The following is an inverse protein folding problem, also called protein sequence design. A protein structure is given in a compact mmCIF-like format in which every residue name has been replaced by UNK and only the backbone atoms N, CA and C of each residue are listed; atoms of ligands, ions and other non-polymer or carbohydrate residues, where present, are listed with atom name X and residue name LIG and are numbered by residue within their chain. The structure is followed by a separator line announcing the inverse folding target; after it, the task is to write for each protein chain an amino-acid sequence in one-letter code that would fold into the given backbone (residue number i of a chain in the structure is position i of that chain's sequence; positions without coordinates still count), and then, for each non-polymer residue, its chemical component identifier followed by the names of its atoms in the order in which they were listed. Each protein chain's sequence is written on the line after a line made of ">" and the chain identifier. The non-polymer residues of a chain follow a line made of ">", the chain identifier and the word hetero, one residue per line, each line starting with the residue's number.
data_IF_355770508161
#
_entry.id   IF_355770508161
#
_cell.length_a   1.000
_cell.length_b   1.000
_cell.length_c   1.000
_cell.angle_alpha   90.00
_cell.angle_beta   90.00
_cell.angle_gamma   90.00
#
_symmetry.space_group_name_H-M   'P 1'
#
loop_
_entity.id
_entity.type
_entity.pdbx_description
1 polymer ?
#
# COMPACT_ATOMS: atom_id res chain seq x y z
N UNK A 1 -15.65 32.75 24.12
CA UNK A 1 -14.96 31.53 24.14
C UNK A 1 -13.30 31.64 23.33
N UNK A 2 -12.44 31.75 24.55
CA UNK A 2 -11.18 31.86 24.58
C UNK A 2 -10.54 31.03 23.36
N UNK A 3 -9.46 31.07 22.30
CA UNK A 3 -9.28 30.66 21.10
C UNK A 3 -8.36 29.07 22.08
N UNK A 4 -7.74 29.39 23.23
CA UNK A 4 -6.98 28.02 24.07
C UNK A 4 -8.12 26.97 24.43
N UNK A 5 -9.35 27.60 24.69
CA UNK A 5 -10.36 26.84 25.20
C UNK A 5 -11.27 25.99 24.25
N UNK A 6 -11.20 26.58 22.66
CA UNK A 6 -11.18 26.03 21.56
C UNK A 6 -10.46 24.79 21.09
N UNK A 7 -9.18 25.22 21.73
CA UNK A 7 -8.02 24.10 20.73
C UNK A 7 -8.07 23.39 21.85
N UNK A 8 -8.20 23.46 23.04
CA UNK A 8 -8.47 22.48 24.03
C UNK A 8 -9.40 21.22 23.93
N UNK A 9 -10.76 21.76 24.23
CA UNK A 9 -12.18 21.29 23.22
C UNK A 9 -11.88 20.20 22.16
N UNK A 10 -11.48 21.17 20.86
CA UNK A 10 -10.79 20.22 19.38
C UNK A 10 -10.21 19.10 20.09
N UNK A 11 -9.15 19.11 21.05
CA UNK A 11 -8.12 18.31 20.84
C UNK A 11 -8.24 17.53 22.10
N UNK A 12 -9.21 17.82 22.90
CA UNK A 12 -10.33 16.58 23.77
C UNK A 12 -10.72 15.80 23.16
N UNK A 13 -11.89 16.40 22.11
CA UNK A 13 -13.07 15.46 21.50
C UNK A 13 -12.11 14.62 20.21
N UNK A 14 -10.69 14.94 19.98
CA UNK A 14 -10.10 14.46 18.85
C UNK A 14 -9.63 12.90 19.65
N UNK A 15 -9.24 13.38 20.57
CA UNK A 15 -8.80 12.29 21.49
C UNK A 15 -9.51 11.00 21.89
N UNK A 16 -10.96 11.78 22.47
CA UNK A 16 -11.98 11.01 22.26
C UNK A 16 -12.58 10.12 20.84
N UNK A 17 -12.64 10.62 20.19
CA UNK A 17 -13.12 10.23 18.95
C UNK A 17 -11.70 8.72 18.62
N UNK A 18 -10.99 9.10 18.88
CA UNK A 18 -9.36 8.05 18.39
C UNK A 18 -9.62 6.85 19.20
N UNK A 19 -9.95 7.02 20.69
CA UNK A 19 -10.40 6.07 21.43
C UNK A 19 -11.33 5.51 21.54
N UNK A 20 -12.61 5.83 20.99
CA UNK A 20 -13.61 5.41 20.52
C UNK A 20 -13.50 4.33 19.42
N UNK A 21 -12.76 4.97 18.17
CA UNK A 21 -12.08 3.74 17.02
C UNK A 21 -11.63 2.62 17.31
N UNK A 22 -10.43 3.19 18.10
CA UNK A 22 -10.09 1.86 18.92
C UNK A 22 -10.69 0.96 19.61
N UNK A 23 -10.89 1.05 20.54
CA UNK A 23 -12.02 0.25 21.33
C UNK A 23 -13.27 -0.82 20.27
N UNK A 24 -13.98 0.14 18.76
CA UNK A 24 -14.44 -0.36 17.76
C UNK A 24 -13.95 -1.65 17.32
N UNK A 25 -12.64 -0.81 16.89
CA UNK A 25 -11.65 -2.52 16.31
C UNK A 25 -11.25 -3.51 17.09
N UNK A 26 -11.14 -3.11 18.45
CA UNK A 26 -10.38 -3.94 19.35
C UNK A 26 -11.73 -4.90 19.64
N UNK A 27 -13.55 -4.35 20.19
CA UNK A 27 -14.51 -5.25 19.98
C UNK A 27 -15.07 -5.83 18.80
N UNK A 28 -15.02 -5.70 17.86
CA UNK A 28 -15.42 -6.63 16.06
C UNK A 28 -14.35 -7.36 16.42
N UNK A 29 -12.85 -7.30 16.59
CA UNK A 29 -11.84 -8.70 16.44
C UNK A 29 -11.96 -9.31 17.47
N UNK A 30 -12.45 -8.84 18.98
CA UNK A 30 -12.34 -9.97 20.04
C UNK A 30 -13.05 -11.39 19.71
N UNK A 31 -14.31 -11.44 19.18
CA UNK A 31 -14.85 -12.38 18.64
C UNK A 31 -14.10 -13.69 17.46
N UNK A 32 -13.17 -13.16 16.74
CA UNK A 32 -12.42 -13.94 15.95
C UNK A 32 -11.53 -14.94 16.70
N UNK A 33 -12.08 -16.17 16.14
CA UNK A 33 -11.22 -17.59 16.65
C UNK A 33 -10.79 -18.06 15.73
N UNK A 34 -9.99 -19.13 16.27
CA UNK A 34 -9.52 -20.21 15.23
C UNK A 34 -9.63 -21.79 15.62
N UNK A 35 -9.57 -22.46 14.63
CA UNK A 35 -9.74 -23.95 14.86
C UNK A 35 -8.84 -24.90 15.26
N UNK A 36 -7.67 -24.13 14.76
CA UNK A 36 -6.65 -25.03 15.65
C UNK A 36 -5.78 -24.27 16.38
N UNK A 37 -4.94 -24.71 17.59
CA UNK A 37 -3.72 -24.54 18.21
C UNK A 37 -2.41 -25.17 17.72
N UNK A 38 -1.74 -24.58 18.43
CA UNK A 38 -0.11 -25.07 18.32
C UNK A 38 0.31 -25.64 16.68
N UNK A 39 -0.20 -25.04 15.95
CA UNK A 39 0.30 -25.36 14.50
C UNK A 39 0.79 -24.38 14.10
N UNK A 40 1.26 -24.93 12.54
CA UNK A 40 1.98 -24.16 11.36
C UNK A 40 0.92 -24.46 9.97
N UNK A 41 0.56 -23.92 8.94
CA UNK A 41 0.44 -24.41 7.92
C UNK A 41 1.22 -23.62 7.18
N UNK A 42 1.32 -23.88 5.43
CA UNK A 42 2.06 -23.71 4.72
C UNK A 42 0.64 -23.11 3.19
N UNK A 43 0.53 -22.23 2.64
CA UNK A 43 -0.24 -21.51 2.01
C UNK A 43 0.27 -21.62 0.69
N UNK A 44 -0.07 -22.12 -0.83
CA UNK A 44 0.43 -21.07 -2.02
C UNK A 44 -0.50 -19.99 -2.16
N UNK A 45 0.31 -18.94 -2.64
CA UNK A 45 -0.34 -17.64 -3.04
C UNK A 45 0.43 -17.49 -4.46
N UNK A 46 -0.43 -16.05 -4.64
CA UNK A 46 0.14 -15.59 -5.64
C UNK A 46 0.99 -14.16 -5.54
N UNK A 47 1.75 -13.98 -5.76
CA UNK A 47 3.03 -12.61 -5.72
C UNK A 47 2.32 -11.90 -6.90
N UNK A 48 2.24 -10.71 -7.25
CA UNK A 48 2.16 -9.65 -7.94
C UNK A 48 2.22 -8.27 -7.58
N UNK A 49 3.50 -8.04 -8.22
CA UNK A 49 4.06 -6.60 -8.03
C UNK A 49 4.44 -6.65 -6.46
N UNK A 50 5.11 -7.34 -6.22
CA UNK A 50 5.24 -7.71 -4.31
C UNK A 50 3.79 -7.72 -3.52
N UNK A 51 3.04 -7.54 -4.06
CA UNK A 51 1.36 -7.35 -3.63
C UNK A 51 0.97 -8.91 -3.02
N UNK A 52 0.93 -9.20 -1.71
CA UNK A 52 0.83 -10.82 -1.49
C UNK A 52 -1.03 -11.24 -1.50
N UNK A 53 -1.23 -12.26 -2.73
CA UNK A 53 -2.81 -12.63 -2.72
C UNK A 53 -3.02 -13.57 -2.23
N UNK A 54 -3.83 -14.25 -0.90
CA UNK A 54 -3.81 -15.63 -0.67
C UNK A 54 -5.38 -16.01 -0.69
N UNK A 55 -5.56 -17.21 -0.93
CA UNK A 55 -6.41 -17.92 -1.46
C UNK A 55 -7.23 -18.17 -0.02
N UNK A 56 -8.22 -17.69 -0.22
CA UNK A 56 -9.16 -17.80 0.97
C UNK A 56 -10.82 -18.77 0.99
N UNK A 57 -10.83 -19.67 1.42
CA UNK A 57 -12.53 -20.79 1.40
C UNK A 57 -13.36 -19.51 2.00
N UNK A 58 -14.55 -19.19 1.28
CA UNK A 58 -15.90 -18.62 2.16
C UNK A 58 -17.51 -19.39 1.15
N UNK A 59 -17.92 -20.01 2.26
CA UNK A 59 -19.20 -20.54 1.53
C UNK A 59 -18.64 -21.65 0.20
N UNK A 60 -17.83 -22.10 0.60
CA UNK A 60 -17.27 -23.39 -0.80
C UNK A 60 -16.26 -22.82 -1.92
N UNK A 61 -16.39 -21.58 -1.96
CA UNK A 61 -15.80 -20.97 -2.86
C UNK A 61 -14.18 -20.37 -2.52
N UNK A 62 -13.35 -20.35 -3.60
CA UNK A 62 -12.48 -19.78 -3.00
C UNK A 62 -12.66 -18.17 -3.69
N UNK A 63 -11.59 -17.01 -2.56
CA UNK A 63 -11.71 -16.18 -3.11
C UNK A 63 -10.03 -15.41 -2.70
N UNK A 64 -9.80 -14.31 -3.61
CA UNK A 64 -9.17 -14.13 -3.44
C UNK A 64 -8.07 -12.32 -2.18
N UNK A 65 -7.54 -12.57 -1.55
CA UNK A 65 -7.58 -11.60 -0.86
C UNK A 65 -6.41 -11.35 -0.53
N UNK A 66 -6.18 -9.83 -0.76
CA UNK A 66 -4.85 -8.78 -0.55
C UNK A 66 -4.38 -9.00 0.84
N UNK A 67 -3.00 -9.38 1.24
CA UNK A 67 -2.51 -9.36 2.43
C UNK A 67 -2.21 -7.95 2.97
N UNK A 68 -2.95 -6.84 3.85
CA UNK A 68 -3.03 -5.79 4.11
C UNK A 68 -2.31 -5.22 5.60
N UNK A 69 -1.09 -5.03 5.74
CA UNK A 69 -0.53 -4.74 6.93
C UNK A 69 -1.23 -2.90 7.55
N UNK A 70 -1.20 -2.11 6.37
CA UNK A 70 -1.82 -1.14 6.54
C UNK A 70 -3.24 -0.92 7.37
N UNK A 71 -4.43 -2.15 6.80
CA UNK A 71 -5.36 -2.52 7.14
C UNK A 71 -5.64 -2.73 8.82
N UNK A 72 -6.75 -2.14 9.42
CA UNK A 72 -6.67 -3.06 10.73
C UNK A 72 -7.92 -4.07 10.73
N UNK A 73 -8.70 -4.18 10.10
CA UNK A 73 -9.68 -5.11 9.70
C UNK A 73 -9.67 -5.62 7.99
N UNK A 74 -10.62 -6.40 8.13
CA UNK A 74 -10.56 -6.99 6.32
C UNK A 74 -11.27 -6.07 5.89
N UNK A 75 -11.73 -6.16 4.62
CA UNK A 75 -12.28 -5.27 3.60
C UNK A 75 -12.97 -6.91 2.89
N UNK A 76 -14.69 -6.43 2.09
CA UNK A 76 -14.83 -7.18 1.35
C UNK A 76 -15.43 -6.21 0.41
N UNK A 77 -14.09 -6.63 -1.50
CA UNK A 77 -14.76 -5.79 -2.19
C UNK A 77 -16.01 -5.80 -3.13
N UNK A 78 -17.33 -5.11 -3.18
CA UNK A 78 -18.24 -5.55 -3.68
C UNK A 78 -19.28 -5.06 -2.61
N UNK A 79 -20.66 -5.95 -2.88
CA UNK A 79 -21.83 -5.87 -2.13
C UNK A 79 -22.01 -6.30 -1.07
N UNK A 80 -22.57 -5.96 0.07
CA UNK A 80 -22.65 -7.03 1.07
C UNK A 80 -23.29 -8.46 0.45
N UNK A 81 -22.83 -9.68 1.15
CA UNK A 81 -23.24 -10.86 0.67
C UNK A 81 -24.50 -11.27 1.87
N UNK A 82 -25.56 -11.88 1.47
CA UNK A 82 -26.52 -12.69 2.37
C UNK A 82 -26.01 -13.08 3.56
N UNK A 83 -24.85 -13.84 3.82
CA UNK A 83 -24.51 -14.77 4.85
C UNK A 83 -23.28 -13.59 5.58
N UNK A 84 -23.06 -12.46 5.15
CA UNK A 84 -22.75 -12.20 6.12
C UNK A 84 -23.19 -11.28 7.25
N UNK A 85 -22.75 -11.22 8.44
CA UNK A 85 -23.46 -10.55 9.65
C UNK A 85 -23.21 -9.57 10.17
N UNK A 86 -24.01 -8.75 10.36
CA UNK A 86 -23.54 -7.55 10.96
C UNK A 86 -23.07 -7.30 12.54
N UNK A 87 -21.86 -6.77 12.48
CA UNK A 87 -21.27 -7.06 14.23
C UNK A 87 -21.37 -5.83 15.30
N UNK A 88 -21.91 -4.94 14.77
CA UNK A 88 -21.68 -3.75 15.83
C UNK A 88 -22.89 -2.91 15.42
N UNK A 89 -24.04 -2.53 15.69
CA UNK A 89 -25.00 -1.52 15.45
C UNK A 89 -24.25 0.06 15.36
N UNK A 90 -23.77 0.43 15.85
CA UNK A 90 -22.85 1.44 15.41
C UNK A 90 -22.01 1.25 14.35
N UNK A 91 -21.52 2.44 13.39
CA UNK A 91 -20.36 2.09 12.08
C UNK A 91 -19.40 2.87 12.87
N UNK A 92 -18.38 2.59 12.26
CA UNK A 92 -16.79 3.09 12.39
C UNK A 92 -16.55 4.23 11.83
N UNK A 93 -15.51 5.01 11.82
CA UNK A 93 -15.09 6.17 10.93
C UNK A 93 -14.15 5.79 9.97
N UNK A 94 -13.99 5.14 9.20
CA UNK A 94 -12.68 4.58 8.14
C UNK A 94 -12.20 5.99 7.57
N UNK A 95 -10.87 6.14 7.49
CA UNK A 95 -10.32 6.83 6.93
C UNK A 95 -9.40 5.73 5.73
N UNK A 96 -9.20 6.48 4.79
CA UNK A 96 -8.17 5.83 3.59
C UNK A 96 -6.84 6.87 3.75
N UNK A 97 -5.99 6.27 2.86
CA UNK A 97 -4.82 6.94 1.95
C UNK A 97 -5.11 8.51 1.67
N UNK A 98 -6.13 8.61 1.04
CA UNK A 98 -6.08 10.26 0.63
C UNK A 98 -6.70 10.96 1.01
N UNK A 99 -6.84 10.65 2.74
CA UNK A 99 -7.74 11.19 3.87
C UNK A 99 -9.01 11.54 3.62
N UNK A 100 -9.36 10.72 2.70
CA UNK A 100 -11.23 10.83 2.95
C UNK A 100 -11.45 9.80 4.30
N UNK A 101 -12.69 10.10 4.57
CA UNK A 101 -13.34 9.69 5.64
C UNK A 101 -14.83 9.08 5.63
N UNK A 102 -15.06 8.24 5.93
CA UNK A 102 -16.38 7.32 5.77
C UNK A 102 -17.14 7.05 6.49
N UNK A 103 -18.27 6.71 7.23
CA UNK A 103 -18.42 5.72 8.55
C UNK A 103 -18.84 4.44 7.46
N UNK A 104 -18.62 3.31 7.95
CA UNK A 104 -18.49 2.03 7.83
C UNK A 104 -19.22 1.00 8.77
N UNK A 105 -20.26 0.52 7.85
CA UNK A 105 -20.73 -0.62 8.96
C UNK A 105 -19.60 -1.72 9.02
N UNK A 106 -19.52 -2.57 10.17
CA UNK A 106 -18.64 -3.43 10.35
C UNK A 106 -19.50 -4.89 10.33
N UNK A 107 -19.25 -5.38 9.30
CA UNK A 107 -19.47 -7.10 9.35
C UNK A 107 -18.43 -7.74 9.67
N UNK A 108 -18.68 -9.37 9.57
CA UNK A 108 -17.99 -10.59 9.84
C UNK A 108 -18.28 -11.49 8.41
N UNK A 109 -17.39 -11.92 8.49
CA UNK A 109 -17.55 -13.53 7.73
C UNK A 109 -17.76 -14.67 9.50
N UNK A 110 -18.77 -15.49 8.59
CA UNK A 110 -19.00 -16.06 9.77
C UNK A 110 -17.68 -17.80 9.82
N UNK A 111 -17.89 -17.84 8.96
CA UNK A 111 -16.10 -18.88 8.93
C UNK A 111 -15.57 -18.78 7.50
N UNK A 112 -14.52 -18.33 7.36
CA UNK A 112 -13.35 -19.07 6.45
C UNK A 112 -12.43 -19.56 6.76
N UNK A 113 -11.70 -20.29 5.48
CA UNK A 113 -10.93 -21.12 5.90
C UNK A 113 -9.30 -20.04 4.91
N UNK A 114 -8.24 -20.65 5.26
CA UNK A 114 -6.85 -20.08 5.24
C UNK A 114 -5.44 -21.34 4.98
N UNK A 115 -6.28 -21.67 4.09
CA UNK A 115 -5.30 -23.32 4.03
C UNK A 115 -6.39 -24.40 4.36
N UNK A 116 -5.19 -24.79 5.65
CA UNK A 116 -6.11 -25.53 7.04
C UNK A 116 -6.26 -25.01 8.01
N UNK A 117 -6.59 -23.93 8.16
CA UNK A 117 -6.71 -23.13 9.52
C UNK A 117 -8.49 -22.61 9.30
N UNK A 118 -9.30 -22.77 9.53
CA UNK A 118 -10.96 -22.18 9.98
C UNK A 118 -10.28 -20.84 10.88
N UNK A 119 -11.14 -20.02 10.00
CA UNK A 119 -11.14 -18.47 10.96
C UNK A 119 -12.56 -18.30 11.38
N UNK A 120 -13.35 -18.32 12.44
CA UNK A 120 -14.29 -17.88 12.63
C UNK A 120 -14.59 -15.97 13.01
N UNK A 121 -16.07 -15.62 12.97
CA UNK A 121 -15.90 -14.53 13.00
C UNK A 121 -15.57 -13.19 12.35
N UNK A 122 -14.62 -13.30 11.83
CA UNK A 122 -13.77 -12.11 10.61
C UNK A 122 -14.31 -11.28 10.39
N UNK A 123 -13.80 -9.93 11.03
CA UNK A 123 -14.42 -8.92 10.83
C UNK A 123 -13.95 -7.76 9.72
N UNK A 124 -15.26 -7.57 9.17
CA UNK A 124 -14.60 -6.67 7.59
C UNK A 124 -15.07 -5.42 7.69
N UNK A 125 -15.24 -4.38 6.85
CA UNK A 125 -16.31 -3.59 5.97
C UNK A 125 -16.17 -3.92 4.62
N UNK A 126 -17.07 -3.37 3.87
CA UNK A 126 -17.94 -3.54 2.60
C UNK A 126 -17.74 -2.16 1.96
N UNK A 127 -16.83 -2.19 1.11
CA UNK A 127 -16.62 -1.26 -0.36
C UNK A 127 -16.36 -2.06 -1.82
N UNK A 128 -16.93 -1.31 -2.57
CA UNK A 128 -16.53 -1.43 -3.52
C UNK A 128 -15.92 0.05 -4.80
N UNK A 129 -15.74 0.68 -3.93
CA UNK A 129 -15.11 1.87 -4.93
C UNK A 129 -13.57 1.42 -5.15
N UNK A 130 -12.61 0.29 -5.09
CA UNK A 130 -11.59 0.05 -5.22
C UNK A 130 -11.50 -0.71 -6.56
N UNK A 131 -12.96 -1.60 -6.63
CA UNK A 131 -13.21 -2.51 -8.04
C UNK A 131 -12.71 -2.20 -9.72
N UNK A 132 -12.98 -0.73 -9.36
CA UNK A 132 -12.97 0.03 -10.88
C UNK A 132 -11.39 0.14 -10.98
N UNK A 133 -10.45 0.03 -10.17
CA UNK A 133 -9.01 0.21 -9.76
C UNK A 133 -7.99 -1.04 -9.60
N UNK A 134 -8.60 -1.86 -8.80
CA UNK A 134 -7.92 -3.01 -8.78
C UNK A 134 -8.68 -4.33 -10.14
N UNK A 135 -8.93 -4.03 -10.43
CA UNK A 135 -9.63 -4.57 -11.75
C UNK A 135 -9.95 -5.98 -11.92
N UNK A 136 -10.85 -6.39 -10.35
CA UNK A 136 -10.99 -7.96 -9.88
C UNK A 136 -9.49 -8.62 -9.73
N UNK A 137 -8.16 -8.24 -9.61
CA UNK A 137 -7.43 -8.66 -8.98
C UNK A 137 -7.73 -9.46 -7.22
N UNK A 138 -8.23 -8.91 -6.64
CA UNK A 138 -8.39 -9.12 -5.42
C UNK A 138 -10.00 -9.34 -5.39
N UNK A 139 -10.70 -10.41 -4.13
CA UNK A 139 -11.95 -10.24 -3.52
C UNK A 139 -12.31 -9.58 -2.34
N UNK A 140 -11.24 -9.25 -2.27
CA UNK A 140 -11.13 -8.81 -0.39
C UNK A 140 -9.59 -8.24 0.10
N UNK A 141 -9.57 -7.65 1.51
CA UNK A 141 -8.31 -7.87 2.35
C UNK A 141 -8.50 -8.58 3.18
N UNK A 142 -7.52 -9.12 3.95
CA UNK A 142 -7.02 -9.78 4.70
C UNK A 142 -6.38 -8.38 5.64
N UNK A 143 -6.33 -7.94 6.62
CA UNK A 143 -6.07 -7.27 7.97
C UNK A 143 -5.32 -7.37 8.75
N UNK A 144 -4.82 -6.36 9.19
CA UNK A 144 -3.63 -6.56 10.86
C UNK A 144 -3.87 -6.99 11.80
N UNK A 145 -5.25 -7.54 11.98
CA UNK A 145 -6.05 -7.87 12.95
C UNK A 145 -5.41 -9.20 13.24
N UNK A 146 -5.70 -10.17 12.62
CA UNK A 146 -4.99 -11.66 12.20
C UNK A 146 -3.57 -12.00 13.05
N UNK A 147 -2.66 -10.88 13.03
CA UNK A 147 -1.63 -10.85 13.89
C UNK A 147 -1.63 -10.11 14.82
N UNK A 148 -2.79 -9.09 15.57
CA UNK A 148 -3.07 -8.69 16.69
C UNK A 148 -3.94 -10.03 17.57
N UNK A 149 -4.32 -10.75 17.42
CA UNK A 149 -4.77 -12.09 17.63
C UNK A 149 -3.88 -13.51 17.70
N UNK A 150 -2.68 -13.02 17.67
CA UNK A 150 -1.18 -13.86 17.59
C UNK A 150 -0.76 -14.76 16.71
N UNK A 151 -1.48 -14.35 15.66
CA UNK A 151 -0.83 -15.43 14.25
C UNK A 151 0.41 -14.93 13.45
N UNK A 152 0.99 -15.36 14.02
CA UNK A 152 2.80 -15.22 13.07
C UNK A 152 2.58 -15.24 11.48
N UNK A 153 3.39 -14.67 10.72
CA UNK A 153 2.98 -14.81 9.27
C UNK A 153 4.78 -15.05 8.40
N UNK A 154 5.04 -15.99 7.95
CA UNK A 154 6.10 -15.48 6.74
C UNK A 154 5.32 -15.56 5.06
N UNK A 155 5.80 -14.34 4.68
CA UNK A 155 5.02 -13.72 3.35
C UNK A 155 6.58 -14.28 2.69
N UNK A 156 6.44 -15.07 2.12
CA UNK A 156 7.65 -16.04 1.08
C UNK A 156 7.29 -15.59 -0.12
N UNK A 157 7.86 -14.44 -0.55
CA UNK A 157 7.52 -13.58 -1.33
C UNK A 157 8.47 -14.16 -3.07
N UNK A 158 9.94 -14.86 -2.58
CA UNK A 158 10.59 -15.91 -3.39
C UNK A 158 9.96 -16.74 -4.11
N UNK A 159 9.66 -17.71 -2.78
CA UNK A 159 8.79 -19.33 -3.88
C UNK A 159 6.98 -19.48 -3.20
N UNK A 160 6.29 -17.93 -2.97
CA UNK A 160 5.08 -17.67 -3.14
C UNK A 160 4.16 -18.68 -2.33
N UNK A 161 4.69 -18.68 -1.24
CA UNK A 161 4.24 -19.10 0.02
C UNK A 161 4.24 -18.39 0.76
N UNK A 162 3.04 -18.66 2.07
CA UNK A 162 2.04 -18.02 3.16
C UNK A 162 2.27 -18.86 3.94
N UNK A 163 3.35 -18.71 5.05
CA UNK A 163 2.71 -19.73 6.56
C UNK A 163 2.45 -19.30 7.42
N UNK A 164 1.80 -19.85 7.48
CA UNK A 164 1.03 -19.22 9.15
C UNK A 164 1.01 -20.11 10.33
N UNK A 165 1.19 -19.52 11.46
CA UNK A 165 1.58 -20.21 12.80
C UNK A 165 1.37 -19.14 13.99
N UNK A 166 0.49 -19.99 15.39
CA UNK A 166 0.38 -19.43 16.41
C UNK A 166 1.29 -19.72 17.43
N UNK A 167 2.35 -20.70 16.92
CA UNK A 167 3.77 -20.95 17.82
C UNK A 167 4.83 -20.30 18.10
N UNK A 168 4.87 -20.11 18.83
CA UNK A 168 6.31 -19.40 19.31
C UNK A 168 7.72 -19.10 18.85
N UNK A 169 8.10 -18.27 18.60
CA UNK A 169 9.86 -18.69 18.03
C UNK A 169 9.40 -19.73 16.72
N UNK A 170 8.78 -20.43 16.31
CA UNK A 170 8.29 -20.95 15.15
C UNK A 170 10.00 -20.15 13.91
N UNK A 171 10.00 -19.81 13.59
CA UNK A 171 10.66 -18.61 12.60
C UNK A 171 12.29 -18.35 13.45
N UNK A 172 12.71 -18.67 14.27
CA UNK A 172 13.49 -18.71 15.25
C UNK A 172 15.33 -19.03 14.41
N UNK A 173 15.26 -20.41 13.64
CA UNK A 173 16.29 -20.66 12.84
C UNK A 173 16.43 -19.69 11.46
N UNK A 174 15.59 -19.26 10.80
CA UNK A 174 15.18 -18.44 9.53
C UNK A 174 15.85 -17.07 10.24
N UNK A 175 15.41 -16.61 11.39
CA UNK A 175 15.10 -15.49 12.18
C UNK A 175 16.84 -15.08 12.22
N UNK A 176 17.76 -15.73 12.34
CA UNK A 176 19.33 -15.71 12.91
C UNK A 176 20.02 -14.99 11.72
N UNK A 177 20.73 -13.92 12.17
CA UNK A 177 21.41 -13.06 11.36
C UNK A 177 20.82 -12.20 10.27
N UNK A 178 19.12 -11.97 10.70
CA UNK A 178 18.27 -11.49 9.41
C UNK A 178 18.24 -9.63 9.82
N UNK A 179 18.21 -8.65 9.46
CA UNK A 179 18.03 -7.68 9.39
C UNK A 179 16.46 -7.88 10.16
N UNK A 180 16.09 -6.73 11.12
CA UNK A 180 14.17 -6.89 11.77
C UNK A 180 13.72 -5.40 12.14
N UNK A 181 12.56 -5.04 11.97
CA UNK A 181 12.33 -4.02 12.53
C UNK A 181 11.20 -3.90 13.24
N UNK A 182 11.12 -3.78 14.62
CA UNK A 182 10.42 -3.42 15.60
C UNK A 182 9.10 -2.83 14.94
N UNK A 183 7.49 -3.38 15.60
CA UNK A 183 7.01 -2.40 15.29
C UNK A 183 5.67 -2.34 16.55
N UNK A 184 5.22 -1.22 16.30
CA UNK A 184 3.84 -0.77 17.64
C UNK A 184 2.90 -0.25 16.94
N UNK A 185 2.11 -0.83 17.27
CA UNK A 185 0.61 -0.49 16.87
C UNK A 185 0.08 1.12 17.44
N UNK A 186 -0.38 1.77 17.11
CA UNK A 186 -1.16 2.78 17.14
C UNK A 186 -2.19 2.83 15.85
N UNK A 187 -2.86 3.80 16.47
CA UNK A 187 -4.06 4.60 15.51
C UNK A 187 -4.52 3.22 14.83
N UNK A 188 -5.83 2.32 15.38
CA UNK A 188 -6.49 1.53 14.58
C UNK A 188 -5.42 0.25 13.84
N UNK A 189 -5.02 -0.17 15.12
CA UNK A 189 -3.84 -1.41 14.96
C UNK A 189 -2.56 -1.36 13.66
N UNK A 190 -2.85 -0.42 12.86
CA UNK A 190 -1.49 -0.87 12.00
C UNK A 190 -0.50 -0.56 12.57
N UNK A 191 0.55 -1.23 12.34
CA UNK A 191 2.06 -1.21 12.72
C UNK A 191 3.10 -0.34 12.29
N UNK A 192 3.79 0.43 12.93
CA UNK A 192 4.26 1.65 13.35
C UNK A 192 5.87 1.41 13.28
N UNK A 193 6.74 1.83 12.08
CA UNK A 193 7.89 0.92 12.05
C UNK A 193 8.85 2.43 12.21
N UNK A 194 9.75 2.75 12.31
CA UNK A 194 10.95 3.86 12.41
C UNK A 194 11.77 3.13 11.12
N UNK A 195 12.13 4.74 10.30
CA UNK A 195 12.79 4.76 9.20
C UNK A 195 13.79 5.80 9.47
N UNK A 196 15.05 5.22 9.44
CA UNK A 196 16.45 6.11 9.47
C UNK A 196 16.44 6.72 8.32
N UNK A 197 16.55 7.89 7.87
CA UNK A 197 16.66 8.75 6.20
C UNK A 197 17.88 9.70 6.66
N UNK A 198 18.50 10.66 5.83
CA UNK A 198 18.80 10.80 5.89
C UNK A 198 19.00 12.68 6.38
N UNK A 199 17.10 12.64 6.42
CA UNK A 199 16.16 13.29 6.78
C UNK A 199 16.00 13.31 8.58
N UNK A 200 16.88 12.47 8.92
CA UNK A 200 16.45 11.98 10.48
C UNK A 200 15.65 10.61 10.64
N UNK A 201 15.06 10.49 11.87
CA UNK A 201 13.86 9.37 11.95
C UNK A 201 12.47 9.53 11.98
N UNK A 202 12.32 8.46 10.68
CA UNK A 202 10.40 8.85 10.50
C UNK A 202 9.84 7.90 11.04
N UNK A 203 8.96 7.80 11.58
CA UNK A 203 7.73 6.88 11.83
C UNK A 203 6.85 6.92 10.87
N UNK A 204 6.71 5.59 10.37
CA UNK A 204 5.56 5.24 9.25
C UNK A 204 4.69 4.02 9.71
N UNK A 205 3.80 4.06 8.73
CA UNK A 205 3.42 2.63 8.68
C UNK A 205 3.72 1.35 7.84
N UNK A 206 3.87 0.32 8.43
CA UNK A 206 4.47 -0.80 7.44
C UNK A 206 3.09 -1.03 6.40
N UNK A 207 3.00 -1.18 5.24
CA UNK A 207 1.86 -1.39 5.05
C UNK A 207 1.94 -2.14 3.11
N UNK A 208 1.42 -3.28 3.52
CA UNK A 208 1.94 -4.06 2.48
C UNK A 208 0.37 -3.81 1.31
N UNK A 209 -0.48 -3.66 1.75
CA UNK A 209 -1.52 -3.03 0.67
C UNK A 209 -1.52 -1.68 -0.28
N UNK A 210 -0.23 -1.31 0.28
CA UNK A 210 0.10 0.13 -0.70
C UNK A 210 0.82 -0.41 -2.18
N UNK A 211 0.13 -1.16 -3.06
CA UNK A 211 0.70 -1.50 -4.42
C UNK A 211 1.59 -0.42 -4.84
N UNK A 212 2.89 -0.92 -5.33
CA UNK A 212 4.12 -0.70 -5.94
C UNK A 212 4.72 0.90 -5.29
N UNK A 213 4.05 1.11 -4.02
CA UNK A 213 4.63 2.00 -3.50
C UNK A 213 6.04 1.33 -2.40
N UNK A 214 7.39 2.36 -2.34
CA UNK A 214 8.10 1.79 -1.71
C UNK A 214 8.47 3.14 -0.57
N UNK A 215 8.20 4.01 -0.18
CA UNK A 215 8.68 5.29 0.64
C UNK A 215 7.68 6.30 0.39
N UNK A 216 6.34 6.63 0.85
CA UNK A 216 5.52 7.45 0.77
C UNK A 216 5.80 8.43 1.71
N UNK A 217 6.29 10.11 0.86
CA UNK A 217 6.38 11.22 1.99
C UNK A 217 5.56 12.02 1.93
N UNK A 218 4.49 12.58 2.44
CA UNK A 218 3.80 13.71 2.01
C UNK A 218 4.04 15.13 2.39
N UNK A 219 4.10 16.16 1.23
CA UNK A 219 4.92 17.36 1.06
C UNK A 219 4.39 18.14 2.22
N UNK A 220 3.38 18.46 2.86
CA UNK A 220 3.23 18.83 4.42
C UNK A 220 3.59 18.47 5.49
N UNK A 221 4.38 17.18 5.72
CA UNK A 221 4.77 17.00 6.48
C UNK A 221 6.38 17.37 6.47
N UNK A 222 7.18 17.00 5.47
CA UNK A 222 8.31 18.00 4.88
C UNK A 222 7.79 19.43 5.60
N UNK A 223 7.06 20.21 5.00
CA UNK A 223 6.92 21.80 5.34
C UNK A 223 6.81 22.43 6.77
N UNK A 224 6.27 21.04 7.79
CA UNK A 224 6.19 21.93 9.14
C UNK A 224 7.36 21.04 9.77
N UNK A 225 7.96 20.15 9.54
CA UNK A 225 9.74 19.59 9.74
C UNK A 225 10.37 20.60 9.99
N UNK A 226 10.32 20.96 8.31
CA UNK A 226 11.83 22.06 7.85
C UNK A 226 11.55 23.52 8.24
N UNK A 227 10.33 24.44 8.70
CA UNK A 227 9.75 25.26 9.07
C UNK A 227 10.71 25.95 10.02
N UNK A 228 11.59 25.40 10.75
CA UNK A 228 12.12 25.50 12.41
C UNK A 228 13.47 25.27 12.21
N UNK A 229 14.10 24.79 11.09
CA UNK A 229 15.60 24.49 11.07
C UNK A 229 16.22 24.57 9.79
N UNK A 230 17.12 25.83 10.05
CA UNK A 230 17.86 26.21 8.12
C UNK A 230 18.69 24.75 7.72
N UNK A 231 19.39 24.29 8.90
CA UNK A 231 20.21 23.00 8.23
C UNK A 231 19.39 21.99 7.55
N UNK A 232 17.95 21.27 8.40
CA UNK A 232 16.94 20.78 8.06
C UNK A 232 16.74 20.83 6.54
N UNK A 233 16.96 22.46 5.93
CA UNK A 233 16.07 22.83 4.71
C UNK A 233 17.58 22.54 3.42
N UNK A 234 18.46 22.96 3.88
CA UNK A 234 19.71 22.60 3.10
C UNK A 234 19.71 21.14 2.68
N UNK A 235 19.78 20.26 3.59
CA UNK A 235 19.32 18.49 3.63
C UNK A 235 18.35 18.14 2.07
N UNK A 236 17.60 19.28 3.21
CA UNK A 236 15.69 18.99 2.25
C UNK A 236 16.28 18.64 0.56
N UNK A 237 17.07 19.82 0.57
CA UNK A 237 17.15 20.74 -1.14
C UNK A 237 18.39 19.97 -1.51
N UNK A 238 19.32 19.68 -0.75
CA UNK A 238 20.37 18.43 -1.44
C UNK A 238 19.69 17.41 -1.59
N UNK A 239 19.23 16.69 -1.28
CA UNK A 239 18.40 15.38 -1.63
C UNK A 239 17.81 15.88 -3.06
N UNK A 240 17.00 17.12 -2.84
CA UNK A 240 15.56 17.02 -3.84
C UNK A 240 16.52 16.85 -5.79
N UNK A 241 15.76 16.62 -6.21
CA UNK A 241 16.10 16.52 -7.31
C UNK A 241 15.91 16.98 -8.42
N UNK A 242 14.38 17.49 -8.04
CA UNK A 242 13.30 18.09 -9.00
C UNK A 242 12.02 18.32 -7.86
N UNK A 243 11.30 19.88 -8.15
CA UNK A 243 10.17 19.89 -7.50
C UNK A 243 8.95 19.96 -8.84
N UNK A 244 8.25 19.64 -8.67
CA UNK A 244 7.01 19.92 -9.80
C UNK A 244 5.42 20.15 -9.49
N UNK A 245 4.79 20.38 -9.71
CA UNK A 245 3.36 20.73 -9.81
C UNK A 245 3.19 19.16 -10.60
N UNK A 246 2.32 18.44 -9.74
CA UNK A 246 2.26 16.73 -10.60
C UNK A 246 0.71 16.52 -10.31
N UNK A 247 0.23 15.86 -11.54
CA UNK A 247 -1.18 15.15 -11.36
C UNK A 247 -0.66 13.83 -10.88
N UNK A 248 -1.51 13.06 -9.64
CA UNK A 248 -0.85 11.94 -9.25
C UNK A 248 -2.70 11.04 -8.92
N UNK A 249 -2.30 9.71 -9.88
CA UNK A 249 -3.37 8.78 -9.18
C UNK A 249 -2.95 8.14 -8.17
N UNK A 250 -3.97 8.23 -7.09
CA UNK A 250 -3.33 7.96 -6.03
C UNK A 250 -4.78 7.24 -5.60
N UNK A 251 -4.48 5.60 -5.31
CA UNK A 251 -5.67 4.71 -5.04
C UNK A 251 -5.77 5.19 -3.88
N UNK A 252 -6.79 5.01 -3.12
CA UNK A 252 -7.47 4.97 -1.87
C UNK A 252 -8.84 3.89 -1.47
N UNK A 253 -9.15 3.49 -0.08
CA UNK A 253 -10.67 2.99 0.18
C UNK A 253 -11.55 3.25 -0.84
N UNK A 254 -11.64 5.09 -0.78
CA UNK A 254 -12.99 4.73 -1.91
C UNK A 254 -12.64 5.90 -2.75
N UNK A 255 -11.69 5.07 -3.88
CA UNK A 255 -11.46 5.42 -5.13
C UNK A 255 -10.16 5.99 -5.37
N UNK A 256 -10.11 6.42 -6.44
CA UNK A 256 -9.11 7.24 -7.06
C UNK A 256 -8.92 8.79 -7.00
N UNK A 257 -8.09 8.89 -6.25
CA UNK A 257 -7.75 10.35 -6.21
C UNK A 257 -6.84 10.80 -7.46
N UNK A 258 -7.27 12.43 -7.96
CA UNK A 258 -6.36 12.73 -9.74
C UNK A 258 -5.95 14.08 -8.76
N UNK A 259 -5.75 14.46 -7.60
CA UNK A 259 -5.56 15.88 -7.13
C UNK A 259 -4.24 16.09 -7.49
N UNK A 260 -4.25 17.68 -8.00
CA UNK A 260 -2.91 18.44 -8.62
C UNK A 260 -2.25 18.26 -7.62
N UNK A 261 -1.21 18.05 -7.05
CA UNK A 261 -0.17 18.28 -6.08
C UNK A 261 1.18 19.16 -6.02
N UNK A 262 1.72 19.76 -5.67
CA UNK A 262 3.18 20.01 -5.65
C UNK A 262 4.02 19.24 -4.75
N UNK A 263 4.98 18.66 -5.76
CA UNK A 263 5.51 17.40 -4.87
C UNK A 263 6.85 17.53 -5.17
N UNK A 264 7.98 16.95 -4.41
CA UNK A 264 9.33 16.78 -5.08
C UNK A 264 9.84 15.36 -5.33
N UNK A 265 11.01 15.58 -5.76
CA UNK A 265 11.41 13.95 -5.89
C UNK A 265 13.05 14.05 -5.44
N UNK A 266 12.82 13.01 -4.50
CA UNK A 266 13.96 13.05 -3.32
C UNK A 266 14.85 11.70 -3.90
N UNK A 267 16.24 11.94 -3.96
CA UNK A 267 17.21 10.65 -3.60
C UNK A 267 17.53 10.42 -2.21
N UNK A 268 17.07 9.76 -2.32
CA UNK A 268 18.03 9.09 -0.44
C UNK A 268 19.05 7.88 -1.06
N UNK A 269 20.38 8.35 -0.48
CA UNK A 269 21.55 7.19 -1.03
C UNK A 269 21.17 6.10 -0.14
N UNK A 270 21.39 5.99 0.86
CA UNK A 270 20.84 4.84 1.93
C UNK A 270 19.30 5.31 2.77
N UNK A 271 18.60 4.35 3.30
CA UNK A 271 17.79 4.81 4.60
C UNK A 271 18.01 3.21 5.04
N UNK A 272 17.39 3.07 6.54
CA UNK A 272 17.05 1.76 6.71
C UNK A 272 15.53 1.58 7.32
N UNK A 273 15.50 0.62 7.53
CA UNK A 273 13.95 0.38 7.72
C UNK A 273 14.73 -0.57 9.56
N UNK A 274 14.31 -0.12 10.51
CA UNK A 274 14.81 -1.26 11.03
C UNK A 274 16.42 -0.99 10.70
N UNK A 275 16.42 -2.27 11.20
CA UNK A 275 18.28 -2.89 10.35
C UNK A 275 18.27 -2.93 9.17
N UNK A 276 17.60 -3.03 8.06
CA UNK A 276 17.35 -3.25 6.67
C UNK A 276 18.13 -1.97 6.21
N UNK A 277 18.79 -1.80 5.54
CA UNK A 277 19.37 -1.18 4.71
C UNK A 277 18.88 -1.14 2.98
N UNK A 278 18.38 -0.01 2.51
CA UNK A 278 17.43 0.57 1.07
C UNK A 278 18.53 0.89 0.51
N UNK A 279 19.32 1.11 -0.38
CA UNK A 279 19.98 1.54 -1.32
C UNK A 279 19.20 2.41 -2.62
N UNK A 280 19.45 3.48 -2.93
CA UNK A 280 19.28 3.88 -3.85
C UNK A 280 18.23 4.56 -4.34
N UNK A 281 17.66 5.00 -2.69
CA UNK A 281 15.63 5.20 -2.76
C UNK A 281 15.24 6.64 -3.70
N UNK A 282 14.43 6.12 -4.44
CA UNK A 282 13.51 7.68 -5.52
C UNK A 282 12.53 7.79 -4.48
N UNK A 283 12.29 8.82 -3.98
CA UNK A 283 10.69 8.87 -3.38
C UNK A 283 10.23 10.30 -3.47
N UNK A 284 9.03 10.10 -4.21
CA UNK A 284 7.83 11.48 -4.64
C UNK A 284 7.33 11.83 -2.90
N UNK A 285 7.41 13.10 -3.10
CA UNK A 285 6.07 13.42 -2.12
C UNK A 285 5.06 13.76 -2.10
N UNK A 286 4.30 13.95 -3.34
CA UNK A 286 3.25 14.14 -3.99
C UNK A 286 2.37 12.77 -3.56
N UNK A 287 2.22 12.79 -1.93
CA UNK A 287 1.25 11.41 -1.23
C UNK A 287 0.34 12.39 0.10
N UNK A 288 -0.82 11.97 0.47
CA UNK A 288 -1.18 12.45 1.63
C UNK A 288 -0.60 11.78 3.61
N UNK A 289 -0.31 10.18 3.10
CA UNK A 289 0.16 9.85 3.51
C UNK A 289 1.37 8.83 3.79
N UNK A 290 2.57 8.91 5.48
CA UNK A 290 3.37 7.99 4.48
C UNK A 290 3.10 6.53 5.33
N UNK A 291 4.11 5.80 4.54
CA UNK A 291 4.07 4.35 4.29
C UNK A 291 5.01 3.74 3.73
N UNK A 292 5.90 2.31 4.00
CA UNK A 292 6.40 1.81 3.47
C UNK A 292 5.30 0.27 2.70
N UNK A 293 5.41 0.50 1.22
CA UNK A 293 4.36 0.01 0.62
C UNK A 293 5.35 -1.63 -0.15
N UNK A 294 4.45 -2.10 -0.95
CA UNK A 294 4.79 -3.49 -0.81
C UNK A 294 5.92 -3.29 -2.43
N UNK A 295 6.13 -2.74 -2.72
CA UNK A 295 7.63 -3.38 -3.51
C UNK A 295 8.66 -3.11 -2.89
N UNK A 296 9.10 -3.02 -1.43
CA UNK A 296 10.03 -3.88 -0.84
C UNK A 296 10.00 -4.99 -0.89
N UNK A 297 8.89 -6.57 -1.22
CA UNK A 297 8.65 -7.37 -0.94
C UNK A 297 8.69 -8.18 -2.38
N UNK A 298 9.51 -7.19 -3.29
CA UNK A 298 9.88 -7.46 -4.97
C UNK A 298 11.54 -8.26 -4.38
N UNK A 299 11.83 -7.50 -3.25
CA UNK A 299 13.76 -7.94 -3.28
C UNK A 299 13.71 -8.93 -1.52
N UNK A 300 12.94 -8.60 -0.93
CA UNK A 300 12.95 -10.00 0.50
C UNK A 300 11.27 -10.42 0.77
N UNK A 301 11.24 -11.46 0.94
CA UNK A 301 10.49 -12.36 1.82
C UNK A 301 10.20 -11.28 3.17
N UNK A 302 9.07 -11.86 4.19
CA UNK A 302 9.03 -11.24 5.49
C UNK A 302 8.42 -12.49 6.22
N UNK A 303 9.23 -12.02 7.68
CA UNK A 303 8.30 -12.87 8.61
C UNK A 303 8.02 -11.75 9.77
N UNK A 304 6.50 -11.85 10.12
CA UNK A 304 6.02 -10.75 11.04
C UNK A 304 5.51 -12.12 12.68
N UNK A 305 6.87 -11.47 12.92
CA UNK A 305 6.30 -11.89 14.45
C UNK A 305 6.05 -11.45 15.62
N UNK A 306 4.54 -12.00 15.90
CA UNK A 306 3.68 -11.22 16.49
C UNK A 306 3.61 -11.46 17.92
N UNK A 307 3.99 -12.47 18.56
CA UNK A 307 4.57 -12.32 20.09
C UNK A 307 5.48 -11.34 20.13
N UNK A 308 6.76 -11.10 19.35
CA UNK A 308 7.94 -10.26 19.71
C UNK A 308 7.49 -9.14 19.02
N UNK A 309 6.55 -8.45 18.19
CA UNK A 309 6.16 -7.44 17.57
C UNK A 309 7.26 -6.74 16.79
N UNK A 310 7.82 -7.60 15.75
CA UNK A 310 8.93 -6.78 14.62
C UNK A 310 8.56 -7.86 13.28
N UNK A 311 8.97 -7.00 12.29
CA UNK A 311 9.33 -7.89 11.10
C UNK A 311 10.62 -8.17 11.11
N UNK A 312 10.47 -9.30 10.46
CA UNK A 312 12.03 -9.60 10.32
C UNK A 312 12.19 -9.97 8.66
N UNK A 313 13.00 -9.40 7.87
CA UNK A 313 13.13 -9.58 6.53
C UNK A 313 14.33 -10.50 5.78
N UNK A 314 14.13 -10.97 4.87
CA UNK A 314 15.14 -12.50 4.09
C UNK A 314 15.09 -11.57 2.84
N UNK A 315 16.16 -10.89 2.64
CA UNK A 315 16.45 -10.79 1.30
C UNK A 315 17.03 -12.02 0.30
N UNK A 316 16.29 -11.80 -0.51
CA UNK A 316 16.30 -12.42 -2.08
C UNK A 316 17.64 -12.38 -2.03
N UNK A 317 18.27 -14.17 -2.19
CA UNK A 317 19.60 -13.98 -2.44
C UNK A 317 20.64 -13.43 -1.58
N UNK A 318 20.68 -13.35 -0.38
CA UNK A 318 21.15 -12.57 0.25
C UNK A 318 21.55 -11.38 0.01
N UNK A 319 20.89 -10.75 -1.50
CA UNK A 319 21.53 -9.56 -1.88
C UNK A 319 21.00 -7.94 -1.19
N UNK A 320 22.47 -6.92 -1.52
CA UNK A 320 21.73 -5.80 -0.78
C UNK A 320 20.41 -5.46 -1.60
N UNK A 321 19.43 -4.53 -1.36
CA UNK A 321 18.37 -3.80 -1.39
C UNK A 321 18.73 -2.39 -2.41
N UNK A 322 19.06 -2.23 -3.61
CA UNK A 322 19.11 -1.47 -4.05
C UNK A 322 17.92 -1.10 -5.46
N UNK A 323 17.29 -0.03 -5.50
CA UNK A 323 16.18 0.33 -6.07
C UNK A 323 16.90 1.11 -7.43
N UNK A 324 17.54 2.27 -7.58
CA UNK A 324 18.09 2.52 -8.64
C UNK A 324 17.24 3.58 -9.25
N UNK A 325 17.32 4.53 -10.14
CA UNK A 325 16.33 5.21 -10.72
C UNK A 325 15.19 4.81 -11.77
N UNK A 326 15.49 3.54 -12.38
CA UNK A 326 14.86 2.69 -13.10
C UNK A 326 13.14 2.57 -12.18
N UNK A 327 13.23 2.50 -11.03
CA UNK A 327 12.01 1.98 -10.19
C UNK A 327 11.11 3.03 -10.24
N UNK A 328 11.91 4.47 -10.21
CA UNK A 328 11.17 5.92 -9.70
C UNK A 328 10.13 6.02 -10.92
N UNK A 329 9.86 5.32 -12.08
CA UNK A 329 8.66 5.08 -13.22
C UNK A 329 9.29 6.98 -13.71
N UNK A 330 9.54 6.94 -14.96
CA UNK A 330 9.78 8.03 -15.74
C UNK A 330 8.13 8.54 -16.57
N UNK A 331 6.82 7.46 -16.67
CA UNK A 331 6.06 7.72 -16.51
C UNK A 331 4.86 6.82 -16.01
N UNK A 332 3.37 7.40 -15.73
CA UNK A 332 2.39 6.98 -14.95
C UNK A 332 1.37 7.27 -15.98
N UNK A 333 0.45 6.82 -15.29
CA UNK A 333 -1.12 6.90 -16.22
C UNK A 333 -2.59 7.43 -15.27
N UNK A 334 -2.88 8.24 -14.97
CA UNK A 334 -4.25 8.63 -14.79
C UNK A 334 -5.56 8.52 -15.39
N UNK A 335 -6.69 8.03 -14.81
CA UNK A 335 -7.88 7.98 -16.30
C UNK A 335 -8.01 9.64 -16.48
N UNK A 336 -8.31 9.80 -18.24
CA UNK A 336 -8.99 10.47 -18.65
C UNK A 336 -10.15 11.21 -18.05
N UNK A 337 -10.67 12.54 -18.41
CA UNK A 337 -11.83 13.03 -17.45
C UNK A 337 -13.19 12.50 -18.17
N UNK A 338 -14.50 11.90 -17.27
CA UNK A 338 -15.79 11.65 -18.42
C UNK A 338 -15.93 12.46 -19.14
N UNK A 339 -16.22 11.47 -20.65
CA UNK A 339 -16.79 12.34 -21.99
C UNK A 339 -15.41 12.64 -22.69
N UNK A 340 -13.89 12.50 -22.14
CA UNK A 340 -13.04 12.84 -22.92
C UNK A 340 -12.79 11.49 -24.48
N UNK A 341 -12.53 12.18 -25.44
CA UNK A 341 -12.76 11.69 -26.40
C UNK A 341 -11.68 10.89 -27.44
N UNK A 342 -10.11 11.53 -26.48
CA UNK A 342 -8.85 11.17 -27.28
C UNK A 342 -8.14 9.94 -26.39
N UNK A 343 -8.63 9.57 -25.78
CA UNK A 343 -8.18 8.57 -24.79
C UNK A 343 -9.07 8.52 -23.28
N UNK A 344 -8.90 6.86 -23.11
CA UNK A 344 -9.20 6.58 -21.23
C UNK A 344 -8.02 7.19 -20.55
N UNK A 345 -6.42 6.94 -20.54
CA UNK A 345 -5.68 7.29 -19.63
C UNK A 345 -4.76 8.47 -19.95
N UNK A 346 -4.85 9.49 -19.56
CA UNK A 346 -3.46 10.55 -19.83
C UNK A 346 -2.04 10.23 -18.92
N UNK A 347 -1.16 10.11 -20.03
CA UNK A 347 0.53 10.12 -19.34
C UNK A 347 0.35 11.21 -18.23
N UNK A 348 1.07 10.94 -16.99
CA UNK A 348 2.20 11.93 -16.47
C UNK A 348 3.70 11.60 -16.26
N UNK A 349 4.24 12.52 -16.93
CA UNK A 349 5.50 12.38 -17.53
C UNK A 349 6.63 13.00 -16.63
N UNK A 350 7.41 12.22 -16.02
CA UNK A 350 8.27 12.98 -15.06
C UNK A 350 9.42 14.01 -16.42
N UNK A 351 9.23 15.02 -15.94
CA UNK A 351 10.06 16.48 -16.20
C UNK A 351 11.48 15.22 -16.07
N UNK A 352 12.53 15.52 -18.13
CA UNK A 352 13.93 14.35 -17.83
C UNK A 352 14.39 13.36 -17.62
N UNK A 353 13.09 12.33 -17.92
CA UNK A 353 12.71 10.87 -17.92
C UNK A 353 12.87 10.51 -19.47
N UNK A 354 13.25 9.35 -19.27
CA UNK A 354 13.50 8.60 -20.30
C UNK A 354 12.34 8.73 -21.54
N UNK A 355 11.02 8.94 -20.95
CA UNK A 355 9.78 9.16 -21.52
C UNK A 355 9.89 10.60 -21.77
N UNK A 356 10.23 11.58 -21.42
CA UNK A 356 10.52 12.75 -21.69
C UNK A 356 10.81 13.36 -23.07
N UNK A 357 12.17 12.27 -22.61
CA UNK A 357 13.82 13.11 -23.47
C UNK A 357 12.75 12.33 -24.91
N UNK A 358 12.06 10.93 -24.97
CA UNK A 358 11.31 10.77 -26.37
C UNK A 358 10.20 11.38 -26.60
N UNK A 359 10.21 12.54 -25.95
CA UNK A 359 8.95 13.34 -26.42
C UNK A 359 7.52 12.67 -26.03
N UNK A 360 7.37 12.05 -25.23
CA UNK A 360 5.69 11.93 -24.29
C UNK A 360 5.73 13.62 -23.34
N UNK A 361 4.82 14.00 -23.10
CA UNK A 361 4.32 14.88 -22.12
C UNK A 361 3.33 14.60 -21.41
N UNK A 362 3.17 15.11 -19.68
CA UNK A 362 1.97 15.01 -19.77
C UNK A 362 0.91 15.90 -19.98
N UNK A 363 -0.43 14.62 -20.06
CA UNK A 363 -1.66 14.86 -20.70
C UNK A 363 -1.58 14.12 -21.97
N UNK A 364 -0.76 13.64 -22.88
CA UNK A 364 -0.86 12.68 -24.10
C UNK A 364 -1.61 11.53 -23.13
N UNK A 365 -2.54 11.36 -24.40
CA UNK A 365 -3.19 9.85 -24.25
C UNK A 365 -2.51 8.85 -24.40
N UNK A 366 -2.47 7.49 -23.85
CA UNK A 366 -2.45 6.37 -23.98
C UNK A 366 -3.27 5.90 -25.24
N UNK A 367 -2.82 4.81 -26.20
CA UNK A 367 -4.06 4.57 -27.08
C UNK A 367 -3.61 3.02 -27.01
N UNK A 368 -2.29 2.47 -27.47
CA UNK A 368 -1.85 1.31 -27.71
C UNK A 368 -1.22 0.94 -26.56
N UNK A 369 -0.84 -0.47 -26.14
CA UNK A 369 0.85 -0.84 -25.94
C UNK A 369 0.85 -2.57 -26.36
N UNK A 370 2.09 -2.66 -27.14
CA UNK A 370 2.52 -3.82 -27.86
C UNK A 370 1.33 -4.43 -29.08
N UNK A 371 0.82 -3.21 -29.49
CA UNK A 371 -0.31 -3.14 -30.76
C UNK A 371 -1.84 -3.67 -29.97
N UNK A 372 -1.78 -3.55 -29.02
CA UNK A 372 -3.48 -3.95 -27.56
C UNK A 372 -4.12 -2.58 -26.89
N UNK A 373 -5.02 -2.40 -27.95
CA UNK A 373 -5.52 -0.81 -27.73
C UNK A 373 -5.99 -0.78 -26.02
N UNK A 374 -5.61 0.27 -25.88
CA UNK A 374 -6.01 0.82 -24.69
C UNK A 374 -7.66 1.46 -24.54
N UNK A 375 -8.71 0.44 -23.83
CA UNK A 375 -10.09 1.22 -23.99
C UNK A 375 -10.43 1.30 -22.28
N UNK A 376 -9.93 1.32 -21.75
CA UNK A 376 -9.78 1.27 -20.12
C UNK A 376 -8.70 1.08 -18.91
N UNK A 377 -9.02 1.43 -17.95
CA UNK A 377 -7.47 1.24 -17.24
C UNK A 377 -7.14 -0.37 -17.11
N UNK A 378 -8.48 -1.22 -16.79
CA UNK A 378 -7.69 -2.69 -16.54
C UNK A 378 -7.27 -3.21 -17.81
N UNK A 379 -7.94 -3.06 -18.48
CA UNK A 379 -7.17 -3.51 -20.11
C UNK A 379 -5.56 -3.22 -19.84
N UNK A 380 -5.03 -1.65 -19.34
CA UNK A 380 -3.70 -1.82 -18.99
C UNK A 380 -2.88 -2.24 -17.51
N UNK A 381 -3.76 -2.17 -16.53
CA UNK A 381 -3.27 -2.56 -15.38
C UNK A 381 -3.35 -4.23 -15.59
N UNK A 382 -4.19 -5.27 -16.10
CA UNK A 382 -4.73 -6.78 -16.65
C UNK A 382 -3.03 -7.10 -17.82
N UNK A 383 -2.83 -6.27 -18.64
CA UNK A 383 -1.68 -6.51 -19.31
C UNK A 383 -0.53 -7.24 -18.55
N UNK A 384 -0.16 -8.76 -19.44
CA UNK A 384 1.27 -9.26 -19.20
C UNK A 384 1.99 -8.70 -19.47
N UNK A 385 3.19 -9.02 -18.67
CA UNK A 385 4.43 -8.09 -18.60
C UNK A 385 5.59 -8.65 -18.79
N UNK A 386 5.55 -9.57 -19.88
CA UNK A 386 6.66 -10.32 -20.71
C UNK A 386 8.13 -9.97 -20.62
N UNK A 387 7.85 -8.51 -21.20
CA UNK A 387 8.80 -7.86 -21.91
C UNK A 387 9.57 -6.64 -20.65
N UNK A 388 11.02 -6.14 -20.69
CA UNK A 388 11.60 -5.62 -19.91
C UNK A 388 10.59 -3.81 -20.44
N UNK A 389 10.71 -4.08 -21.96
CA UNK A 389 10.30 -2.85 -22.91
C UNK A 389 9.26 -3.03 -24.03
N UNK A 390 8.23 -2.14 -24.20
CA UNK A 390 7.12 -2.37 -24.47
C UNK A 390 6.92 -0.91 -25.43
N UNK A 391 6.32 -1.21 -26.56
CA UNK A 391 5.80 -0.01 -27.91
C UNK A 391 4.65 0.32 -27.26
N UNK A 392 4.68 1.73 -27.19
CA UNK A 392 3.51 2.42 -26.49
C UNK A 392 3.47 3.33 -27.91
N UNK A 393 1.94 3.42 -28.19
CA UNK A 393 1.80 4.52 -28.95
C UNK A 393 0.89 5.83 -28.10
N UNK A 394 0.86 7.29 -27.83
CA UNK A 394 0.30 7.93 -27.61
C UNK A 394 -0.64 9.08 -28.57
N UNK A 395 -1.70 9.12 -28.44
CA UNK A 395 -1.80 10.85 -28.80
C UNK A 395 -1.91 12.01 -27.98
N UNK A 396 -1.08 13.12 -28.59
CA UNK A 396 -1.40 14.19 -27.78
C UNK A 396 -2.13 14.80 -27.69
N UNK A 397 -2.82 16.01 -27.10
CA UNK A 397 -4.13 16.73 -27.42
C UNK A 397 -4.44 17.41 -28.25
N UNK A 398 -3.27 18.14 -29.30
CA UNK A 398 -3.16 18.95 -30.38
C UNK A 398 -3.39 16.89 -31.39
N UNK A 399 -3.46 16.23 -31.74
CA UNK A 399 -3.88 14.79 -32.28
C UNK A 399 -2.63 14.27 -32.94
N UNK A 400 -1.44 15.08 -32.65
CA UNK A 400 -0.39 14.40 -33.24
C UNK A 400 0.06 13.05 -32.04
N UNK A 401 0.13 11.63 -33.28
CA UNK A 401 0.28 10.53 -33.02
C UNK A 401 2.40 9.92 -32.90
N UNK A 402 2.48 9.64 -31.69
CA UNK A 402 3.67 9.33 -30.72
C UNK A 402 3.93 8.05 -30.63
N UNK A 403 4.89 7.19 -31.39
CA UNK A 403 5.47 5.83 -30.81
C UNK A 403 6.81 5.69 -30.03
N UNK A 404 6.82 5.20 -29.26
CA UNK A 404 8.44 5.09 -28.36
C UNK A 404 8.03 3.70 -27.65
N UNK A 405 9.17 3.28 -27.26
CA UNK A 405 9.92 1.77 -26.80
C UNK A 405 9.64 2.36 -25.59
N UNK A 406 9.61 2.17 -24.16
CA UNK A 406 10.15 2.28 -23.32
C UNK A 406 9.39 1.03 -22.22
N UNK A 407 10.35 1.27 -21.35
CA UNK A 407 10.76 0.40 -20.15
C UNK A 407 9.38 0.39 -19.26
N UNK A 408 8.44 -0.33 -19.26
CA UNK A 408 7.36 -0.99 -17.79
C UNK A 408 7.68 -0.52 -16.55
N UNK A 409 7.41 0.26 -16.31
CA UNK A 409 7.59 0.98 -15.15
C UNK A 409 6.22 0.26 -13.99
N UNK A 410 6.43 0.19 -13.11
CA UNK A 410 5.47 -0.21 -11.97
C UNK A 410 4.48 0.83 -11.64
#
# INVERSE_FOLDING_TARGET
>A
MNKRTVITVLLALAVTMFAQAQNLIKTATTPVSFSKRDFADTIKIKVIDGAVVVPVEIEGRIRHFLFDTGSPLGLWQGQKEVWMRQLLADSLLFGDSNKNRRHKTIYQIPTMKMGNLQIENYPLIVEDAMKDYLCGRFDGVLGFNLVGKGLSFKLDTKDSLLIVTDRKKFFSEEEKGQPSAKYRTKQAYRPLVIVDTPLGFIETVFDTGSLNGWFDLPQDYLGQWFKKSTKKRKVLDDLTLQTDTTVKARAGLYGLSTDTLVGRLLHFPTIKIGELPVNDLYVTTAYKTMRIGSSLLKHTSLIIDAPRKRFVFLPHNNQEIRVGNSEAGSISFIPSESGDTLGVLKAVVRKGSTAYQKGIRTGDYLREVNGISINDLCTYMLMERKDEEALFKFLSPDGIEKTVRLKRTN
#
